data_IF_967662428996
#
_entry.id   IF_967662428996
#
_cell.length_a   1.000
_cell.length_b   1.000
_cell.length_c   1.000
_cell.angle_alpha   90.00
_cell.angle_beta   90.00
_cell.angle_gamma   90.00
#
_symmetry.space_group_name_H-M   'P 1'
#
loop_
_entity.id
_entity.type
_entity.pdbx_description
1 polymer ?
#
# COMPACT_ATOMS: atom_id res chain seq x y z
N UNK A 1 -12.05 62.29 12.85
CA UNK A 1 -12.80 62.18 11.13
C UNK A 1 -11.65 60.93 10.74
N UNK A 2 -12.46 59.52 11.20
CA UNK A 2 -11.78 58.59 10.70
C UNK A 2 -11.20 58.33 9.61
N UNK A 3 -10.12 57.52 9.13
CA UNK A 3 -10.29 56.33 8.80
C UNK A 3 -8.95 55.17 8.32
N UNK A 4 -8.92 53.61 9.10
CA UNK A 4 -7.84 53.13 9.94
C UNK A 4 -7.76 52.33 8.06
N UNK A 5 -6.73 52.35 7.18
CA UNK A 5 -5.93 51.67 6.77
C UNK A 5 -4.73 50.32 6.59
N UNK A 6 -5.23 49.47 7.63
CA UNK A 6 -3.87 48.23 7.71
C UNK A 6 -3.98 47.95 6.49
N UNK A 7 -2.47 47.95 6.04
CA UNK A 7 -2.64 47.25 5.03
C UNK A 7 -2.13 45.24 5.50
N UNK A 8 -3.51 44.52 5.47
CA UNK A 8 -3.37 43.41 5.39
C UNK A 8 -2.38 42.29 4.36
N UNK A 9 -1.27 42.18 4.51
CA UNK A 9 -0.48 41.51 3.63
C UNK A 9 -1.05 39.79 3.37
N UNK A 10 -2.17 40.01 1.91
CA UNK A 10 -2.79 38.52 1.56
C UNK A 10 -1.58 38.25 1.34
N UNK A 11 -1.00 37.25 2.23
CA UNK A 11 0.07 35.60 2.24
C UNK A 11 -1.10 34.85 1.46
N UNK A 12 -0.21 34.85 -0.04
CA UNK A 12 -0.37 33.51 -1.61
C UNK A 12 -0.91 32.25 -0.42
N UNK A 13 -2.56 32.00 -0.48
CA UNK A 13 -2.81 30.47 0.10
C UNK A 13 -2.16 29.65 -0.95
N UNK A 14 -1.54 28.76 -0.09
CA UNK A 14 -0.48 27.72 -0.37
C UNK A 14 -1.70 26.78 -1.74
N UNK A 15 -1.49 26.82 -3.07
CA UNK A 15 -2.34 26.07 -3.59
C UNK A 15 -1.46 24.93 -3.22
N UNK A 16 -2.52 24.04 -2.88
CA UNK A 16 -2.10 22.47 -2.34
C UNK A 16 -1.69 21.97 -3.83
N UNK A 17 -0.26 21.90 -3.96
CA UNK A 17 -0.04 21.22 -5.44
C UNK A 17 -0.67 19.69 -5.51
N UNK A 18 -1.27 19.26 -6.37
CA UNK A 18 -1.62 17.58 -6.48
C UNK A 18 -0.45 17.03 -5.41
N UNK A 19 -0.43 16.53 -4.58
CA UNK A 19 0.60 15.51 -3.95
C UNK A 19 1.78 14.38 -4.61
N UNK A 20 2.94 15.31 -4.76
CA UNK A 20 4.21 14.76 -4.67
C UNK A 20 4.13 13.98 -3.63
N UNK A 21 3.66 12.63 -3.81
CA UNK A 21 3.86 11.38 -2.87
C UNK A 21 5.57 11.47 -3.39
N UNK A 22 6.38 11.90 -2.42
CA UNK A 22 7.73 11.04 -2.51
C UNK A 22 7.99 9.65 -2.20
N UNK A 23 7.84 8.86 -2.81
CA UNK A 23 8.05 7.67 -2.78
C UNK A 23 9.34 7.59 -2.51
N UNK A 24 9.29 7.10 -0.75
CA UNK A 24 10.79 6.59 -0.27
C UNK A 24 10.86 5.31 -1.07
N UNK A 25 11.29 5.06 -2.35
CA UNK A 25 11.24 3.90 -3.13
C UNK A 25 12.85 3.08 -3.13
N UNK A 26 13.20 3.44 -1.79
CA UNK A 26 14.88 3.08 -1.70
C UNK A 26 15.01 1.88 -1.08
N UNK A 27 13.30 1.23 -0.50
CA UNK A 27 13.09 -0.46 -0.39
C UNK A 27 12.47 -1.11 -1.13
N UNK A 28 12.53 -2.51 -1.99
CA UNK A 28 11.57 -2.72 -2.40
C UNK A 28 10.30 -3.81 -1.55
N UNK A 29 9.34 -3.77 -1.78
CA UNK A 29 8.54 -3.92 -0.78
C UNK A 29 8.07 -5.85 -0.19
N UNK A 30 7.70 -5.55 0.68
CA UNK A 30 8.07 -7.59 1.07
C UNK A 30 6.50 -8.06 0.45
N UNK A 31 5.63 -7.87 0.13
CA UNK A 31 4.48 -8.10 -1.26
C UNK A 31 4.34 -6.94 -1.97
N UNK A 32 3.64 -8.09 -2.84
CA UNK A 32 2.88 -7.16 -3.86
C UNK A 32 1.35 -7.60 -4.13
N UNK A 33 0.22 -7.05 -4.37
CA UNK A 33 -1.03 -7.29 -5.10
C UNK A 33 -1.32 -7.09 -5.61
N UNK A 34 -2.19 -7.72 -6.64
CA UNK A 34 -2.79 -8.08 -8.25
C UNK A 34 -4.12 -8.11 -8.30
N UNK A 35 -4.56 -7.40 -9.11
CA UNK A 35 -6.12 -8.42 -9.53
C UNK A 35 -5.67 -8.48 -11.00
N UNK A 36 -6.05 -9.78 -11.17
CA UNK A 36 -6.78 -10.46 -12.37
C UNK A 36 -8.00 -10.75 -12.71
N UNK A 37 -8.73 -10.71 -13.63
CA UNK A 37 -10.00 -10.59 -14.04
C UNK A 37 -10.23 -12.59 -14.31
N UNK A 38 -8.95 -13.04 -15.12
CA UNK A 38 -9.01 -14.44 -14.93
C UNK A 38 -8.38 -15.43 -13.67
N UNK A 39 -7.84 -14.31 -12.46
CA UNK A 39 -7.55 -15.58 -11.59
C UNK A 39 -7.97 -15.07 -10.33
N UNK A 40 -8.66 -14.08 -10.31
CA UNK A 40 -8.80 -12.95 -8.76
C UNK A 40 -8.11 -12.05 -8.47
N UNK A 41 -7.65 -11.92 -7.09
CA UNK A 41 -6.50 -11.21 -6.06
C UNK A 41 -5.57 -12.25 -6.10
N UNK A 42 -4.27 -11.81 -5.96
CA UNK A 42 -3.49 -12.93 -6.16
C UNK A 42 -2.09 -12.10 -5.20
N UNK A 43 -1.50 -12.19 -4.33
CA UNK A 43 -0.24 -11.50 -3.40
C UNK A 43 0.81 -12.74 -3.71
N UNK A 44 1.64 -11.05 -4.29
CA UNK A 44 3.17 -12.05 -4.89
C UNK A 44 4.02 -11.97 -3.44
N UNK A 45 4.67 -12.98 -3.08
CA UNK A 45 5.59 -12.78 -1.85
C UNK A 45 7.36 -12.04 -2.75
N UNK A 46 7.52 -11.18 -2.24
CA UNK A 46 8.89 -10.13 -2.92
C UNK A 46 9.73 -10.40 -2.24
N UNK A 47 9.88 -10.30 -0.47
CA UNK A 47 11.20 -9.96 -0.21
C UNK A 47 11.24 -11.61 1.07
N UNK A 48 12.24 -12.35 1.14
CA UNK A 48 12.89 -12.91 2.53
C UNK A 48 11.99 -12.92 3.50
N UNK A 49 12.12 -11.52 3.96
CA UNK A 49 11.25 -11.66 4.97
C UNK A 49 9.75 -11.99 5.28
N UNK A 50 9.00 -11.23 4.40
CA UNK A 50 7.64 -11.72 4.10
C UNK A 50 7.46 -13.24 3.76
N UNK A 51 8.27 -14.30 2.90
CA UNK A 51 8.57 -15.38 2.81
C UNK A 51 8.50 -15.97 4.25
N UNK A 52 9.66 -15.70 5.13
CA UNK A 52 9.83 -16.62 6.45
C UNK A 52 8.41 -16.11 7.16
N UNK A 53 7.91 -15.26 6.98
CA UNK A 53 6.79 -14.44 7.65
C UNK A 53 5.25 -15.90 7.78
N UNK A 54 4.99 -15.27 6.04
CA UNK A 54 4.16 -16.12 5.36
C UNK A 54 4.29 -17.63 5.88
N UNK A 55 5.18 -18.10 5.85
CA UNK A 55 5.82 -20.11 6.33
C UNK A 55 5.38 -20.21 7.79
N UNK A 56 5.19 -19.01 8.33
CA UNK A 56 4.87 -19.00 10.31
C UNK A 56 3.52 -19.02 10.40
N UNK A 57 2.85 -18.35 9.67
CA UNK A 57 1.85 -17.36 10.05
C UNK A 57 0.25 -18.11 8.56
N UNK A 58 1.16 -18.33 8.02
CA UNK A 58 -0.34 -18.40 6.70
C UNK A 58 -0.88 -20.34 6.75
N UNK A 59 -1.74 -20.18 7.04
CA UNK A 59 -2.82 -21.21 7.73
C UNK A 59 -3.02 -21.89 6.28
N UNK A 60 -2.46 -23.04 5.72
CA UNK A 60 -2.24 -23.31 4.58
C UNK A 60 -3.94 -23.82 3.78
N UNK A 61 -4.74 -23.40 4.75
CA UNK A 61 -6.40 -23.90 4.87
C UNK A 61 -6.94 -22.39 4.33
N UNK A 62 -6.25 -21.06 4.61
CA UNK A 62 -6.98 -19.88 3.90
C UNK A 62 -6.34 -19.86 2.62
N UNK A 63 -5.31 -20.46 1.96
CA UNK A 63 -4.49 -19.18 0.75
C UNK A 63 -3.60 -20.49 0.10
N UNK A 64 -4.24 -20.74 -1.16
CA UNK A 64 -3.51 -21.59 -2.00
C UNK A 64 -1.95 -20.85 -2.26
N UNK A 65 -1.18 -21.77 -1.02
CA UNK A 65 0.44 -20.91 -1.22
C UNK A 65 1.26 -21.73 -2.21
N UNK A 66 1.53 -21.48 -3.41
CA UNK A 66 2.33 -21.50 -4.56
C UNK A 66 3.47 -21.89 -4.29
N UNK A 67 3.86 -21.25 -2.79
CA UNK A 67 5.05 -20.76 -2.65
C UNK A 67 5.51 -19.12 -3.23
N UNK A 68 5.69 -18.85 -3.99
CA UNK A 68 5.94 -17.22 -4.32
C UNK A 68 3.94 -16.77 -4.69
N UNK A 69 3.16 -17.62 -4.32
CA UNK A 69 1.90 -16.34 -4.41
C UNK A 69 0.79 -17.45 -3.55
N UNK A 70 0.04 -16.26 -3.19
CA UNK A 70 -1.07 -16.36 -2.82
C UNK A 70 -2.31 -16.24 -3.29
N UNK A 71 -2.72 -17.01 -3.89
CA UNK A 71 -3.95 -16.70 -3.92
C UNK A 71 -5.49 -16.88 -3.59
N UNK A 72 -6.49 -15.39 -3.50
CA UNK A 72 -7.07 -15.41 -1.82
C UNK A 72 -8.41 -14.36 -3.15
N UNK A 73 -9.70 -13.91 -1.98
CA UNK A 73 -10.57 -13.61 -2.53
C UNK A 73 -10.50 -12.06 -1.53
N UNK A 74 -11.16 -10.84 -2.02
CA UNK A 74 -10.79 -9.42 -1.24
C UNK A 74 -10.57 -9.26 0.14
N UNK A 75 -11.22 -10.17 0.63
CA UNK A 75 -11.15 -10.23 2.29
C UNK A 75 -9.71 -10.79 3.00
N UNK A 76 -9.56 -11.50 2.39
CA UNK A 76 -7.58 -12.49 2.07
C UNK A 76 -6.76 -11.53 1.99
N UNK A 77 -7.30 -10.79 1.17
CA UNK A 77 -5.78 -9.69 1.14
C UNK A 77 -6.29 -8.87 1.67
N UNK A 78 -7.48 -8.12 2.51
CA UNK A 78 -7.23 -7.57 3.22
C UNK A 78 -6.96 -7.95 4.67
N UNK A 79 -7.44 -8.86 5.43
CA UNK A 79 -6.85 -9.68 6.61
C UNK A 79 -5.36 -9.91 6.34
N UNK A 80 -4.54 -10.32 5.17
CA UNK A 80 -3.25 -10.12 4.95
C UNK A 80 -2.41 -9.14 5.17
N UNK A 81 -2.70 -8.09 4.56
CA UNK A 81 -1.95 -6.55 4.47
C UNK A 81 -2.36 -6.17 5.83
N UNK A 82 -3.33 -6.39 6.49
CA UNK A 82 -3.66 -5.84 7.87
C UNK A 82 -2.43 -6.48 8.98
N UNK A 83 -2.45 -8.05 8.76
CA UNK A 83 -1.36 -8.84 9.99
C UNK A 83 0.16 -8.63 9.06
N UNK A 84 0.50 -8.39 7.98
CA UNK A 84 1.88 -7.91 7.56
C UNK A 84 2.11 -6.62 8.20
N UNK A 85 1.52 -5.30 7.85
CA UNK A 85 1.43 -4.27 8.50
C UNK A 85 1.85 -3.60 10.01
N UNK A 86 0.66 -4.78 11.04
CA UNK A 86 0.78 -4.81 12.14
C UNK A 86 2.67 -5.09 12.80
N UNK A 87 3.58 -6.21 11.44
CA UNK A 87 4.75 -6.48 12.13
C UNK A 87 5.39 -5.95 10.83
N UNK A 88 5.08 -4.46 10.75
CA UNK A 88 6.03 -3.96 10.28
C UNK A 88 6.51 -3.95 8.25
N UNK A 89 5.84 -4.99 7.39
CA UNK A 89 5.83 -5.25 6.47
C UNK A 89 5.38 -4.58 5.63
N UNK A 90 5.84 -4.54 4.15
CA UNK A 90 5.60 -3.08 3.14
C UNK A 90 4.52 -3.96 2.20
N UNK A 91 3.25 -3.04 1.69
CA UNK A 91 2.72 -3.82 0.30
C UNK A 91 2.88 -2.79 -0.28
N UNK A 92 2.84 -3.32 -1.50
CA UNK A 92 2.33 -2.69 -2.87
C UNK A 92 1.20 -3.43 -3.62
N UNK A 93 0.20 -2.54 -3.75
CA UNK A 93 -0.90 -2.85 -4.48
C UNK A 93 -0.86 -1.97 -6.32
N UNK A 94 -0.98 -3.08 -6.91
CA UNK A 94 -1.03 -2.63 -8.17
C UNK A 94 -2.26 -2.90 -8.79
N UNK A 95 -3.18 -1.73 -8.63
CA UNK A 95 -4.81 -1.91 -9.22
C UNK A 95 -4.22 -1.59 -11.11
N UNK A 96 -5.63 -1.63 -11.47
CA UNK A 96 -5.53 -1.58 -12.77
C UNK A 96 -5.30 0.04 -13.16
N UNK A 97 -5.41 1.00 -12.73
CA UNK A 97 -5.08 2.30 -13.02
C UNK A 97 -3.43 2.92 -12.10
N UNK A 98 -3.58 2.41 -11.35
CA UNK A 98 -2.22 3.06 -10.47
C UNK A 98 -1.55 2.06 -9.10
N UNK A 99 -0.30 2.35 -8.91
CA UNK A 99 0.46 2.04 -8.25
C UNK A 99 -0.30 2.40 -6.76
N UNK A 100 -0.23 1.86 -5.74
CA UNK A 100 -0.16 2.42 -4.42
C UNK A 100 0.41 1.48 -3.45
N UNK A 101 1.69 2.23 -3.12
CA UNK A 101 2.79 1.54 -2.07
C UNK A 101 1.87 1.83 -0.44
N UNK A 102 1.93 0.88 0.56
CA UNK A 102 1.58 0.97 1.66
C UNK A 102 2.16 0.35 3.25
#
# INVERSE_FOLDING_TARGET
>A
MDDVAMKEQQKPRDRLQPGELRIEADTPPDFRVRYSQRIGWMVEIVSRGAYEWTQKRTDPFLFENTGRYIRTDLAGVNLLVHNARAEGLKMEYIGPERLVIF
#
